data_IF_727109180969
#
_entry.id   IF_727109180969
#
_cell.length_a   1.000
_cell.length_b   1.000
_cell.length_c   1.000
_cell.angle_alpha   90.00
_cell.angle_beta   90.00
_cell.angle_gamma   90.00
#
_symmetry.space_group_name_H-M   'P 1'
#
loop_
_entity.id
_entity.type
_entity.pdbx_description
1 polymer ?
#
# COMPACT_ATOMS: atom_id res chain seq x y z
N UNK A 1 38.83 3.06 30.21
CA UNK A 1 39.11 2.74 28.98
C UNK A 1 38.51 1.56 28.21
N UNK A 2 39.04 0.19 29.33
CA UNK A 2 38.45 -1.11 28.59
C UNK A 2 36.78 -0.81 29.21
N UNK A 3 36.26 -0.44 29.58
CA UNK A 3 34.72 -1.11 30.26
C UNK A 3 34.31 -0.04 29.50
N UNK A 4 34.50 1.49 28.97
CA UNK A 4 34.12 2.42 27.85
C UNK A 4 33.80 1.14 26.55
N UNK A 5 34.76 0.73 26.51
CA UNK A 5 35.19 -0.09 24.81
C UNK A 5 34.24 -1.17 25.21
N UNK A 6 33.72 -1.79 26.23
CA UNK A 6 32.74 -2.98 26.39
C UNK A 6 31.32 -2.35 26.13
N UNK A 7 31.13 -1.28 26.93
CA UNK A 7 29.73 -0.65 26.85
C UNK A 7 29.90 -0.15 25.00
N UNK A 8 30.69 0.27 24.44
CA UNK A 8 30.35 1.04 23.15
C UNK A 8 30.03 -0.22 22.27
N UNK A 9 30.87 -1.62 22.51
CA UNK A 9 30.39 -2.27 21.47
C UNK A 9 29.52 -3.32 21.49
N UNK A 10 28.79 -3.44 22.96
CA UNK A 10 27.47 -3.79 22.85
C UNK A 10 26.25 -2.95 22.40
N UNK A 11 26.59 -1.55 22.89
CA UNK A 11 25.60 -0.86 22.29
C UNK A 11 25.75 -0.98 20.56
N UNK A 12 26.64 -0.87 19.96
CA UNK A 12 26.68 -1.18 18.32
C UNK A 12 26.05 -2.35 18.10
N UNK A 13 26.25 -3.75 18.56
CA UNK A 13 25.39 -4.65 18.92
C UNK A 13 24.08 -4.86 18.46
N UNK A 14 23.58 -3.97 19.76
CA UNK A 14 22.22 -3.76 19.80
C UNK A 14 20.82 -2.98 18.32
N UNK A 15 22.00 -2.13 18.22
CA UNK A 15 21.47 -1.11 16.64
C UNK A 15 21.36 -2.30 15.14
N UNK A 16 21.91 -3.28 15.58
CA UNK A 16 21.96 -4.31 14.37
C UNK A 16 20.90 -5.00 14.38
N UNK A 17 20.15 -5.21 15.72
CA UNK A 17 18.72 -6.19 15.54
C UNK A 17 17.31 -5.54 15.64
N UNK A 18 17.24 -4.55 15.09
CA UNK A 18 16.29 -3.63 14.96
C UNK A 18 15.22 -3.88 13.26
N UNK A 19 15.67 -5.18 12.92
CA UNK A 19 15.44 -5.63 11.30
C UNK A 19 14.03 -5.90 11.32
N UNK A 20 13.25 -5.65 10.59
CA UNK A 20 11.66 -6.26 10.34
C UNK A 20 11.64 -6.36 9.02
N UNK A 21 10.63 -7.57 8.69
CA UNK A 21 10.62 -7.55 7.34
C UNK A 21 9.81 -6.67 6.13
N UNK A 22 10.56 -6.48 5.14
CA UNK A 22 9.76 -5.62 4.13
C UNK A 22 8.36 -6.70 3.62
N UNK A 23 7.53 -5.98 3.92
CA UNK A 23 6.39 -6.28 3.04
C UNK A 23 5.93 -5.91 1.99
N UNK A 24 5.65 -6.90 0.78
CA UNK A 24 5.07 -6.46 -0.49
C UNK A 24 3.89 -5.28 -0.15
N UNK A 25 3.98 -4.65 -1.27
CA UNK A 25 2.53 -3.18 -1.25
C UNK A 25 2.31 -3.24 -2.78
N UNK A 26 0.70 -3.34 -2.59
CA UNK A 26 0.23 -3.63 -3.81
C UNK A 26 -0.89 -2.42 -3.69
N UNK A 27 -0.76 -1.73 -4.65
CA UNK A 27 -1.62 -0.42 -4.95
C UNK A 27 -2.77 -0.73 -5.99
N UNK A 28 -3.98 -0.41 -5.50
CA UNK A 28 -5.24 -0.75 -6.45
C UNK A 28 -5.67 0.85 -6.56
N UNK A 29 -6.23 1.34 -7.96
CA UNK A 29 -6.60 2.76 -8.08
C UNK A 29 -7.65 2.38 -8.63
N UNK A 30 -8.64 2.91 -8.16
CA UNK A 30 -10.28 2.41 -8.56
C UNK A 30 -11.01 3.58 -7.99
N UNK A 31 -12.67 3.66 -8.62
CA UNK A 31 -13.73 4.42 -8.30
C UNK A 31 -14.71 3.71 -8.01
N UNK A 32 -15.90 3.94 -7.58
CA UNK A 32 -17.06 3.81 -7.18
C UNK A 32 -18.05 3.82 -8.47
N UNK A 33 -18.21 4.40 -9.54
CA UNK A 33 -18.83 4.12 -10.57
C UNK A 33 -18.24 4.09 -11.86
N UNK A 34 -17.09 3.07 -11.71
CA UNK A 34 -16.16 2.31 -12.95
C UNK A 34 -16.96 0.67 -12.29
N UNK A 35 -17.49 0.78 -13.61
CA UNK A 35 -17.75 -1.08 -13.72
C UNK A 35 -17.24 -1.73 -14.07
N UNK A 36 -15.82 -2.09 -14.50
CA UNK A 36 -14.72 -2.76 -14.73
C UNK A 36 -14.04 -3.06 -13.52
N UNK A 37 -14.13 -1.84 -12.53
CA UNK A 37 -13.83 -1.91 -10.97
C UNK A 37 -14.01 -2.71 -10.63
N UNK A 38 -15.33 -2.67 -10.33
CA UNK A 38 -16.63 -3.53 -9.59
C UNK A 38 -15.95 -4.91 -10.09
N UNK A 39 -15.51 -5.47 -11.35
CA UNK A 39 -14.88 -7.29 -11.90
C UNK A 39 -13.79 -7.30 -10.88
N UNK A 40 -12.78 -6.13 -10.88
CA UNK A 40 -11.66 -6.37 -10.00
C UNK A 40 -11.43 -6.36 -8.78
N UNK A 41 -12.57 -5.53 -8.18
CA UNK A 41 -12.46 -5.68 -6.59
C UNK A 41 -13.24 -7.03 -6.05
N UNK A 42 -13.66 -7.86 -6.95
CA UNK A 42 -13.85 -9.13 -6.41
C UNK A 42 -13.03 -10.38 -7.09
N UNK A 43 -12.97 -10.72 -7.91
CA UNK A 43 -12.11 -11.50 -8.93
C UNK A 43 -10.81 -11.25 -8.63
N UNK A 44 -10.19 -10.05 -9.07
CA UNK A 44 -8.70 -10.16 -8.89
C UNK A 44 -8.50 -10.08 -7.63
N UNK A 45 -8.81 -9.46 -6.58
CA UNK A 45 -8.82 -9.34 -5.18
C UNK A 45 -8.80 -10.86 -4.74
N UNK A 46 -9.68 -11.56 -5.03
CA UNK A 46 -10.16 -13.09 -4.34
C UNK A 46 -9.03 -14.41 -5.05
N UNK A 47 -8.57 -13.50 -6.07
CA UNK A 47 -7.66 -14.79 -6.98
C UNK A 47 -6.09 -14.77 -6.67
N UNK A 48 -6.20 -13.35 -6.19
CA UNK A 48 -4.28 -13.00 -6.43
C UNK A 48 -3.76 -12.39 -4.98
N UNK A 49 -4.69 -11.59 -4.48
CA UNK A 49 -4.19 -10.62 -2.79
C UNK A 49 -4.71 -10.99 -1.73
N UNK A 50 -6.21 -11.80 -1.58
CA UNK A 50 -6.81 -11.65 -0.48
C UNK A 50 -6.07 -12.83 0.66
N UNK A 51 -5.70 -14.03 0.19
CA UNK A 51 -4.55 -15.03 0.68
C UNK A 51 -3.36 -14.54 1.28
N UNK A 52 -2.52 -13.66 0.45
CA UNK A 52 -1.28 -12.90 0.81
C UNK A 52 -1.19 -11.86 1.74
N UNK A 53 -2.41 -11.25 1.39
CA UNK A 53 -2.64 -10.07 2.85
C UNK A 53 -3.48 -10.67 4.04
N UNK A 54 -3.83 -12.06 4.33
CA UNK A 54 -4.65 -12.45 5.50
C UNK A 54 -3.11 -12.97 5.72
N UNK A 55 -2.58 -13.90 5.40
CA UNK A 55 -1.17 -14.29 5.64
C UNK A 55 -0.04 -12.97 6.14
N UNK A 56 -0.58 -11.84 6.41
CA UNK A 56 0.48 -10.87 6.61
C UNK A 56 1.61 -10.65 5.37
N UNK A 57 1.64 -11.87 4.43
CA UNK A 57 2.26 -11.66 3.67
C UNK A 57 2.83 -10.16 2.48
N UNK A 58 1.61 -9.14 2.50
CA UNK A 58 1.62 -8.09 2.01
C UNK A 58 0.55 -7.08 2.45
N UNK A 59 1.20 -6.26 1.90
CA UNK A 59 -0.24 -4.73 2.35
C UNK A 59 -0.92 -4.04 1.17
N UNK A 60 -1.89 -4.35 1.32
CA UNK A 60 -3.01 -3.41 0.47
C UNK A 60 -3.96 -2.40 0.85
N UNK A 61 -3.46 -1.38 -0.22
CA UNK A 61 -3.86 -0.38 0.03
C UNK A 61 -4.54 0.30 -1.75
N UNK A 62 -6.14 0.59 -1.51
CA UNK A 62 -6.91 1.09 -2.11
C UNK A 62 -6.82 2.82 -2.07
N UNK A 63 -6.84 3.18 -3.28
CA UNK A 63 -6.55 4.27 -3.97
C UNK A 63 -8.26 4.63 -4.25
N UNK A 64 -9.32 5.85 -3.84
CA UNK A 64 -10.38 5.85 -4.85
C UNK A 64 -10.09 7.39 -5.51
N UNK A 65 -10.12 7.39 -6.92
CA UNK A 65 -9.94 8.51 -8.21
C UNK A 65 -11.18 8.93 -8.22
N UNK A 66 -11.21 10.49 -8.77
CA UNK A 66 -12.38 11.53 -8.69
C UNK A 66 -12.83 11.16 -10.58
N UNK A 67 -13.10 10.07 -10.35
CA UNK A 67 -13.12 9.32 -12.19
C UNK A 67 -13.46 7.89 -11.93
N UNK A 68 -14.48 7.54 -12.76
CA UNK A 68 -15.24 8.47 -14.27
C UNK A 68 -16.46 8.81 -13.23
N UNK A 69 -16.38 8.81 -11.62
CA UNK A 69 -17.82 9.29 -11.22
C UNK A 69 -17.11 10.47 -10.01
N UNK A 70 -17.64 11.31 -9.92
CA UNK A 70 -16.55 12.41 -8.93
C UNK A 70 -17.27 12.07 -7.81
N UNK A 71 -18.51 11.49 -6.89
CA UNK A 71 -18.93 11.53 -6.17
C UNK A 71 -19.01 10.18 -5.20
N UNK A 72 -17.74 9.24 -5.42
CA UNK A 72 -17.20 8.39 -4.74
C UNK A 72 -16.90 8.97 -3.46
N UNK A 73 -17.91 7.87 -2.52
CA UNK A 73 -17.33 8.78 -1.27
C UNK A 73 -16.18 8.26 -0.74
N UNK A 74 -15.08 7.59 -1.09
CA UNK A 74 -14.02 6.87 -0.48
C UNK A 74 -13.15 7.98 -1.01
N UNK A 75 -13.26 8.30 -2.62
CA UNK A 75 -12.76 9.68 -3.08
C UNK A 75 -13.09 10.97 -1.84
N UNK A 76 -13.72 11.19 -1.79
CA UNK A 76 -14.68 12.50 -1.34
C UNK A 76 -14.11 12.31 0.58
N UNK A 77 -13.53 11.03 0.90
CA UNK A 77 -13.24 11.31 2.32
C UNK A 77 -11.98 11.48 2.49
N UNK A 78 -10.82 10.94 1.39
CA UNK A 78 -9.56 11.47 1.44
C UNK A 78 -9.11 11.72 -0.16
N UNK A 79 -9.52 12.90 -0.66
CA UNK A 79 -9.55 13.56 -1.91
C UNK A 79 -7.64 13.68 -1.95
N UNK A 80 -7.28 14.13 -1.24
CA UNK A 80 -5.56 15.07 -1.46
C UNK A 80 -4.90 13.33 -1.59
N UNK A 81 -4.81 12.57 -0.33
CA UNK A 81 -3.68 11.37 -0.78
C UNK A 81 -4.26 10.66 -1.84
N UNK A 82 -5.10 10.69 -2.27
CA UNK A 82 -5.94 9.56 -3.06
C UNK A 82 -5.21 10.12 -4.33
N UNK A 83 -5.20 11.78 -4.72
CA UNK A 83 -4.79 12.04 -6.06
C UNK A 83 -3.49 12.41 -5.60
N UNK A 84 -2.64 12.68 -4.97
CA UNK A 84 -1.22 12.42 -4.74
C UNK A 84 -0.32 11.22 -4.88
N UNK A 85 -1.07 10.14 -4.61
CA UNK A 85 -0.71 8.91 -4.63
C UNK A 85 -0.86 8.66 -6.49
N UNK A 86 -2.50 8.90 -7.08
CA UNK A 86 -2.39 9.12 -8.19
C UNK A 86 -1.44 9.32 -9.31
N UNK A 87 -1.46 11.11 -8.62
CA UNK A 87 0.01 11.70 -9.44
C UNK A 87 1.27 10.60 -9.49
N UNK A 88 1.63 10.54 -8.18
CA UNK A 88 3.43 9.55 -8.02
C UNK A 88 3.39 8.57 -8.91
N UNK A 89 2.46 7.63 -9.35
CA UNK A 89 2.27 6.81 -10.50
C UNK A 89 2.02 6.54 -11.95
N UNK A 90 1.71 7.97 -11.94
CA UNK A 90 0.87 8.61 -13.13
C UNK A 90 0.06 7.67 -13.85
N UNK A 91 -1.00 7.73 -12.90
CA UNK A 91 -2.11 6.78 -13.04
C UNK A 91 -3.11 7.40 -14.14
N UNK A 92 -3.64 6.87 -15.24
CA UNK A 92 -4.40 7.60 -16.33
C UNK A 92 -6.03 6.69 -16.35
N UNK A 93 -5.85 5.29 -15.91
CA UNK A 93 -6.78 4.64 -16.12
C UNK A 93 -7.17 4.13 -14.70
N UNK A 94 -8.69 3.95 -14.75
CA UNK A 94 -8.78 2.82 -13.60
C UNK A 94 -9.45 1.82 -14.25
N UNK A 95 -9.93 0.62 -13.49
CA UNK A 95 -8.50 -0.15 -12.73
C UNK A 95 -7.41 -0.16 -12.80
N UNK A 96 -6.34 0.15 -11.77
CA UNK A 96 -5.29 0.11 -12.00
C UNK A 96 -4.10 -0.65 -10.95
N UNK A 97 -3.42 -1.59 -11.21
CA UNK A 97 -2.24 -1.98 -10.31
C UNK A 97 -1.18 -1.55 -10.11
N UNK A 98 -0.18 -0.92 -9.39
CA UNK A 98 1.34 -1.16 -8.72
C UNK A 98 1.29 -2.17 -7.78
N UNK A 99 3.00 -2.64 -7.71
CA UNK A 99 3.13 -3.54 -7.23
C UNK A 99 4.79 -2.83 -7.26
#
# INVERSE_FOLDING_TARGET
MKKAIVVLAVLLLAVSAFGYPRQALVERFTNASCAPCASVNTGWYTATVQGLENAGSLDHIVYNVNWPGPNDPMYLFNASDNMARRALYGVNSVPWIEV
#
